data_IF_631897646059
#
_entry.id   IF_631897646059
#
_cell.length_a   1.000
_cell.length_b   1.000
_cell.length_c   1.000
_cell.angle_alpha   90.00
_cell.angle_beta   90.00
_cell.angle_gamma   90.00
#
_symmetry.space_group_name_H-M   'P 1'
#
loop_
_entity.id
_entity.type
_entity.pdbx_description
1 polymer ?
#
# COMPACT_ATOMS: atom_id res chain seq x y z
N UNK A 1 -16.52 -4.33 10.05
CA UNK A 1 -15.10 -3.39 10.16
C UNK A 1 -14.67 -2.52 9.24
N UNK A 2 -14.35 -1.41 8.92
CA UNK A 2 -14.19 -0.51 8.06
C UNK A 2 -12.79 -0.14 8.14
N UNK A 3 -11.92 -0.99 7.36
CA UNK A 3 -10.60 -0.64 7.89
C UNK A 3 -10.04 0.29 7.49
N UNK A 4 -9.60 0.82 8.44
CA UNK A 4 -8.88 2.85 8.30
C UNK A 4 -7.76 2.65 6.99
N UNK A 5 -8.20 2.99 5.93
CA UNK A 5 -7.32 3.37 4.66
C UNK A 5 -6.12 4.34 5.17
N UNK A 6 -4.48 3.87 5.25
CA UNK A 6 -3.78 4.29 5.92
C UNK A 6 -3.30 5.46 4.73
N UNK A 7 -3.70 6.66 5.33
CA UNK A 7 -3.28 8.16 4.98
C UNK A 7 -2.06 7.99 4.18
N UNK A 8 -1.43 7.65 3.13
CA UNK A 8 -0.44 7.46 2.52
C UNK A 8 -0.14 8.92 1.79
N UNK A 9 0.41 9.66 2.05
CA UNK A 9 0.61 11.02 0.81
C UNK A 9 0.73 10.89 -0.32
N UNK A 10 0.10 11.04 -1.19
CA UNK A 10 0.88 11.59 -2.81
C UNK A 10 2.29 11.97 -2.58
N UNK A 11 3.09 11.44 -3.35
CA UNK A 11 4.38 11.67 -3.39
C UNK A 11 5.31 10.10 -2.31
N UNK A 12 4.90 10.05 -1.48
CA UNK A 12 5.44 8.44 -1.08
C UNK A 12 6.22 8.22 -2.01
N UNK A 13 7.15 7.43 -0.99
CA UNK A 13 8.13 6.55 -2.00
C UNK A 13 8.00 5.39 -1.45
N UNK A 14 7.48 4.43 -2.05
CA UNK A 14 7.45 2.84 -1.58
C UNK A 14 8.22 1.88 -2.33
N UNK A 15 9.15 1.30 -2.32
CA UNK A 15 10.52 0.85 -2.70
C UNK A 15 10.88 1.34 -4.25
N UNK A 16 10.78 2.91 -4.25
CA UNK A 16 11.70 3.99 -5.01
C UNK A 16 10.47 3.57 -6.28
N UNK A 17 9.00 3.39 -5.93
CA UNK A 17 7.55 3.52 -6.47
C UNK A 17 6.65 5.06 -5.66
N UNK A 18 6.91 6.10 -6.61
CA UNK A 18 6.40 7.30 -6.11
C UNK A 18 4.46 6.52 -6.35
N UNK A 19 4.04 6.93 -5.19
CA UNK A 19 2.35 6.51 -5.07
C UNK A 19 1.62 8.09 -5.32
N UNK A 20 0.55 7.77 -6.37
CA UNK A 20 -0.34 8.59 -6.73
C UNK A 20 -1.59 8.84 -6.04
N UNK A 21 -2.10 8.07 -6.06
CA UNK A 21 -3.67 7.45 -5.69
C UNK A 21 -3.74 6.63 -4.63
N UNK A 22 -4.77 6.17 -4.29
CA UNK A 22 -5.42 4.77 -3.35
C UNK A 22 -6.38 4.55 -5.01
N UNK A 23 -6.19 3.19 -4.61
CA UNK A 23 -6.74 2.00 -5.88
C UNK A 23 -7.89 1.24 -5.67
N UNK A 24 -8.17 1.01 -3.78
CA UNK A 24 -8.61 0.01 -2.85
C UNK A 24 -7.89 -0.07 -1.70
N UNK A 25 -8.65 -0.69 -0.85
CA UNK A 25 -8.67 -1.08 0.63
C UNK A 25 -9.28 -2.36 1.10
N UNK A 26 -8.54 -3.27 0.62
CA UNK A 26 -8.53 -4.73 1.23
C UNK A 26 -8.35 -5.09 2.54
N UNK A 27 -9.34 -5.93 2.94
CA UNK A 27 -9.13 -6.49 4.21
C UNK A 27 -7.76 -7.35 4.71
N UNK A 28 -7.09 -7.58 3.67
CA UNK A 28 -5.65 -7.88 4.01
C UNK A 28 -4.94 -6.69 3.01
N UNK A 29 -4.71 -5.80 2.39
CA UNK A 29 -3.92 -4.88 1.70
C UNK A 29 -4.62 -3.85 1.15
N UNK A 30 -3.54 -2.66 1.29
CA UNK A 30 -3.77 -1.84 0.27
C UNK A 30 -3.20 -1.17 -0.91
N UNK A 31 -4.26 -1.24 -1.87
CA UNK A 31 -3.78 -1.13 -3.02
C UNK A 31 -3.43 0.34 -3.93
N UNK A 32 -2.31 0.89 -4.37
CA UNK A 32 -1.91 2.33 -4.96
C UNK A 32 -1.75 2.37 -6.34
N UNK A 33 -1.56 3.34 -7.09
CA UNK A 33 -1.79 3.79 -8.40
C UNK A 33 -0.01 4.14 -8.15
N UNK A 34 1.02 3.71 -8.56
CA UNK A 34 2.17 4.27 -8.34
C UNK A 34 2.93 4.35 -9.79
N UNK A 35 4.06 5.73 -9.89
CA UNK A 35 4.80 5.48 -10.82
C UNK A 35 5.96 5.86 -10.87
N UNK A 36 7.12 4.75 -11.54
CA UNK A 36 8.44 4.30 -11.27
C UNK A 36 8.77 4.73 -12.86
N UNK A 37 10.15 5.68 -13.47
CA UNK A 37 10.57 5.99 -14.65
C UNK A 37 9.18 6.24 -15.59
N UNK A 38 8.16 7.08 -14.93
CA UNK A 38 7.09 6.97 -16.00
C UNK A 38 5.90 5.96 -16.38
N UNK A 39 6.29 4.83 -15.54
CA UNK A 39 5.35 4.12 -15.91
C UNK A 39 4.74 3.57 -14.88
N UNK A 40 3.03 3.34 -15.18
CA UNK A 40 1.89 3.72 -14.20
C UNK A 40 1.91 1.85 -13.28
N UNK A 41 1.80 1.53 -12.67
CA UNK A 41 1.79 0.39 -12.03
C UNK A 41 0.28 0.41 -10.58
N UNK A 42 0.14 -0.58 -10.10
CA UNK A 42 -0.59 -0.65 -9.06
C UNK A 42 0.93 -2.01 -7.72
N UNK A 43 0.58 -0.52 -6.64
CA UNK A 43 1.52 -0.94 -5.70
C UNK A 43 0.29 -2.09 -4.31
N UNK A 44 0.95 -3.08 -4.26
CA UNK A 44 0.06 -3.54 -3.23
C UNK A 44 0.79 -3.84 -1.83
N UNK A 45 0.52 -3.48 -1.25
CA UNK A 45 0.39 -3.40 0.45
C UNK A 45 0.44 -3.77 0.81
N UNK A 46 0.93 -5.15 1.55
CA UNK A 46 0.14 -5.82 2.71
C UNK A 46 -0.20 -5.31 4.18
N UNK A 47 -1.36 -5.26 4.52
CA UNK A 47 -1.30 -4.63 6.23
C UNK A 47 -1.16 -6.07 6.98
N UNK A 48 0.03 -6.14 7.79
CA UNK A 48 -0.31 -7.28 8.64
C UNK A 48 -0.47 -6.38 9.94
N UNK A 49 -1.36 -7.87 10.21
CA UNK A 49 -2.62 -7.77 11.13
C UNK A 49 -1.72 -8.44 11.88
N UNK A 50 -1.97 -8.58 13.72
CA UNK A 50 -1.02 -9.44 14.90
C UNK A 50 -1.83 -11.07 14.58
N UNK A 51 -2.63 -11.11 13.84
CA UNK A 51 -3.40 -12.58 13.29
C UNK A 51 -3.14 -12.97 11.88
N UNK A 52 -2.02 -12.23 11.26
CA UNK A 52 -1.15 -12.87 10.27
C UNK A 52 -0.68 -14.17 10.16
N UNK A 53 -0.21 -14.61 11.31
CA UNK A 53 1.02 -15.43 11.75
C UNK A 53 2.41 -15.24 11.39
N UNK A 54 2.38 -14.38 10.60
CA UNK A 54 3.59 -13.84 9.99
C UNK A 54 4.67 -13.64 10.90
N UNK A 55 5.83 -13.37 10.89
CA UNK A 55 6.75 -12.48 11.95
C UNK A 55 6.34 -10.65 11.34
N UNK A 56 6.22 -10.08 12.47
CA UNK A 56 6.18 -8.51 12.06
C UNK A 56 7.59 -8.37 11.51
N UNK A 57 7.69 -8.07 10.27
CA UNK A 57 8.45 -7.51 9.56
C UNK A 57 8.40 -5.64 9.05
N UNK A 58 9.22 -5.24 10.49
CA UNK A 58 9.57 -3.42 10.09
C UNK A 58 10.69 -2.68 9.28
#
# INVERSE_FOLDING_TARGET
>A
MSATQPHVPPGTLIDGWQVSKPLGDGGFAFVFLGEKNGTHRAIKVAQHRESSGDPKQT
#
